data_IF_436997304247
#
_entry.id   IF_436997304247
#
_cell.length_a   1.000
_cell.length_b   1.000
_cell.length_c   1.000
_cell.angle_alpha   90.00
_cell.angle_beta   90.00
_cell.angle_gamma   90.00
#
_symmetry.space_group_name_H-M   'P 1'
#
loop_
_entity.id
_entity.type
_entity.pdbx_description
1 polymer ?
#
# COMPACT_ATOMS: atom_id res chain seq x y z
N UNK A 1 -13.09 -21.21 -4.53
CA UNK A 1 -12.16 -21.01 -5.61
C UNK A 1 -11.42 -20.13 -4.72
N UNK A 2 -10.00 -19.71 -5.12
CA UNK A 2 -8.91 -18.82 -4.44
C UNK A 2 -9.18 -17.76 -5.98
N UNK A 3 -9.23 -16.69 -5.09
CA UNK A 3 -9.19 -15.89 -6.39
C UNK A 3 -7.64 -15.60 -6.99
N UNK A 4 -8.16 -14.99 -8.37
CA UNK A 4 -6.48 -15.28 -9.17
C UNK A 4 -5.97 -13.95 -8.80
N UNK A 5 -6.43 -13.21 -7.54
CA UNK A 5 -5.94 -12.10 -7.38
C UNK A 5 -5.57 -12.26 -5.89
N UNK A 6 -4.22 -11.84 -5.10
CA UNK A 6 -4.34 -11.86 -3.30
C UNK A 6 -3.36 -10.59 -2.68
N UNK A 7 -4.80 -10.03 -2.36
CA UNK A 7 -4.19 -8.47 -1.55
C UNK A 7 -3.09 -9.16 -0.56
N UNK A 8 -2.26 -7.94 -0.93
CA UNK A 8 -0.66 -7.83 0.11
C UNK A 8 -0.07 -7.01 0.54
N UNK A 9 0.04 -6.48 1.93
CA UNK A 9 -0.38 -5.08 2.56
C UNK A 9 1.36 -5.33 3.09
N UNK A 10 1.96 -4.37 3.09
CA UNK A 10 3.11 -3.77 3.07
C UNK A 10 3.03 -2.96 5.03
N UNK A 11 3.37 -3.47 6.42
CA UNK A 11 3.19 -2.77 7.09
C UNK A 11 4.72 -2.67 7.66
N UNK A 12 4.79 -1.42 9.03
CA UNK A 12 5.57 -1.62 9.87
C UNK A 12 4.99 -2.43 11.15
N UNK A 13 5.99 -2.79 12.08
CA UNK A 13 5.60 -3.42 13.49
C UNK A 13 5.46 -2.46 14.63
N UNK A 14 4.11 -1.50 14.13
CA UNK A 14 4.23 -0.61 15.15
C UNK A 14 2.32 -0.47 15.06
N UNK A 15 1.75 0.58 16.43
CA UNK A 15 0.28 0.61 16.73
C UNK A 15 -0.37 1.69 15.30
N UNK A 16 0.47 2.58 14.58
CA UNK A 16 0.12 3.34 13.87
C UNK A 16 -0.50 2.24 12.45
N UNK A 17 0.57 1.62 11.90
CA UNK A 17 0.16 0.63 11.08
C UNK A 17 -0.66 -0.36 11.42
N UNK A 18 -0.35 -1.24 12.60
CA UNK A 18 -1.61 -2.06 13.43
C UNK A 18 -2.95 -1.58 13.36
N UNK A 19 -3.73 -0.68 13.60
CA UNK A 19 -4.76 -0.24 13.40
C UNK A 19 -5.43 0.37 12.27
N UNK A 20 -4.69 0.63 10.86
CA UNK A 20 -4.78 0.83 9.88
C UNK A 20 -4.45 -0.62 9.16
N UNK A 21 -3.55 -1.54 9.31
CA UNK A 21 -4.09 -2.84 8.89
C UNK A 21 -5.39 -3.29 9.69
N UNK A 22 -5.68 -3.19 10.62
CA UNK A 22 -6.85 -3.71 10.83
C UNK A 22 -8.62 -3.37 10.46
N UNK A 23 -8.49 -2.01 9.93
CA UNK A 23 -8.98 -1.64 9.31
C UNK A 23 -9.36 -1.46 7.52
N UNK A 24 -7.77 -2.30 7.32
CA UNK A 24 -8.00 -2.52 5.71
C UNK A 24 -8.35 -4.08 5.74
N UNK A 25 -8.33 -5.17 6.76
CA UNK A 25 -8.83 -6.84 6.97
C UNK A 25 -9.91 -5.86 6.91
N UNK A 26 -10.52 -5.33 7.65
CA UNK A 26 -12.31 -5.78 8.24
C UNK A 26 -12.53 -5.70 6.95
N UNK A 27 -12.32 -4.34 6.06
CA UNK A 27 -12.73 -3.99 4.73
C UNK A 27 -12.43 -4.90 3.17
N UNK A 28 -11.63 -5.59 3.52
CA UNK A 28 -11.23 -6.86 2.78
C UNK A 28 -12.52 -7.95 2.69
N UNK A 29 -12.96 -8.02 4.40
CA UNK A 29 -13.22 -9.29 4.66
C UNK A 29 -14.89 -8.69 4.08
N UNK A 30 -15.46 -7.76 4.71
CA UNK A 30 -16.77 -7.41 4.49
C UNK A 30 -17.51 -6.41 3.23
N UNK A 31 -16.31 -6.33 2.25
CA UNK A 31 -16.47 -5.34 1.01
C UNK A 31 -15.89 -5.97 -0.08
N UNK A 32 -15.26 -6.86 -0.29
CA UNK A 32 -14.29 -7.70 -0.84
C UNK A 32 -14.78 -9.40 -1.19
N UNK A 33 -15.00 -9.22 -0.01
CA UNK A 33 -14.99 -11.08 1.29
C UNK A 33 -13.93 -12.06 0.77
N UNK A 34 -13.00 -11.30 0.65
CA UNK A 34 -11.26 -11.79 0.73
C UNK A 34 -10.42 -11.65 1.81
N UNK A 35 -9.39 -12.77 2.23
CA UNK A 35 -9.00 -12.35 3.40
C UNK A 35 -7.54 -12.16 2.30
N UNK A 36 -6.63 -10.79 3.37
CA UNK A 36 -5.92 -10.07 2.79
C UNK A 36 -4.30 -10.86 3.91
N UNK A 37 -3.02 -10.46 3.39
CA UNK A 37 -2.00 -11.07 3.08
C UNK A 37 -1.16 -9.81 4.11
N UNK A 38 -1.32 -9.87 5.33
CA UNK A 38 -0.33 -8.45 5.82
C UNK A 38 1.46 -9.08 6.06
N UNK A 39 2.52 -8.50 5.38
CA UNK A 39 3.88 -8.71 5.79
C UNK A 39 4.09 -7.84 6.52
N UNK A 40 4.78 -8.07 7.79
CA UNK A 40 4.86 -7.17 8.79
C UNK A 40 6.51 -7.31 9.09
N UNK A 41 6.49 -5.98 8.66
CA UNK A 41 8.50 -5.67 9.04
C UNK A 41 8.66 -5.44 10.43
N UNK A 42 9.48 -5.95 11.03
CA UNK A 42 9.62 -5.98 12.30
C UNK A 42 11.07 -5.96 12.47
N UNK A 43 11.70 -5.15 13.71
CA UNK A 43 13.05 -5.37 13.78
C UNK A 43 13.93 -6.26 14.72
N UNK A 44 13.23 -7.41 14.84
CA UNK A 44 13.47 -8.86 15.80
C UNK A 44 12.42 -8.71 16.88
N UNK A 45 11.34 -7.69 17.20
CA UNK A 45 10.65 -7.91 18.23
C UNK A 45 9.35 -8.95 18.40
N UNK A 46 8.44 -8.58 19.20
CA UNK A 46 7.22 -9.51 18.54
C UNK A 46 6.15 -8.31 18.43
N UNK A 47 5.37 -8.98 17.35
CA UNK A 47 4.51 -8.52 16.65
C UNK A 47 3.42 -7.94 17.62
N UNK A 48 3.76 -6.56 17.29
CA UNK A 48 2.10 -5.67 17.83
C UNK A 48 0.74 -6.04 18.03
N UNK A 49 -0.04 -6.22 19.15
CA UNK A 49 -1.37 -7.22 19.66
C UNK A 49 -2.34 -6.97 18.62
N UNK A 50 -2.40 -5.51 17.80
CA UNK A 50 -3.25 -5.54 15.99
C UNK A 50 -2.63 -6.25 15.47
N UNK A 51 -1.50 -7.06 15.49
CA UNK A 51 -1.66 -8.11 14.25
C UNK A 51 -1.81 -9.37 14.51
N UNK A 52 -1.90 -9.45 15.93
CA UNK A 52 -2.76 -10.85 16.82
C UNK A 52 -3.90 -11.12 16.18
N UNK A 53 -4.84 -9.90 16.48
CA UNK A 53 -6.23 -9.22 16.29
C UNK A 53 -6.57 -9.93 14.87
N UNK A 54 -5.35 -9.29 14.05
CA UNK A 54 -6.04 -9.62 12.36
C UNK A 54 -6.16 -10.96 12.49
N UNK A 55 -5.13 -11.78 12.95
CA UNK A 55 -5.05 -13.34 12.76
C UNK A 55 -6.18 -13.85 13.00
N UNK A 56 -6.74 -13.17 14.59
CA UNK A 56 -7.59 -14.13 15.21
C UNK A 56 -9.11 -13.83 14.31
N UNK A 57 -9.45 -12.53 13.48
CA UNK A 57 -10.36 -12.17 12.64
C UNK A 57 -10.05 -13.39 11.36
N UNK A 58 -9.25 -13.66 10.77
CA UNK A 58 -9.02 -14.61 9.72
C UNK A 58 -8.03 -13.92 8.68
N UNK A 59 -7.59 -12.97 8.89
CA UNK A 59 -6.63 -11.96 8.13
C UNK A 59 -5.12 -13.54 8.12
N UNK A 60 -4.76 -12.95 7.40
CA UNK A 60 -2.94 -13.71 7.57
C UNK A 60 -1.96 -13.23 7.75
N UNK A 61 -1.57 -13.09 8.98
CA UNK A 61 -0.04 -12.22 9.41
C UNK A 61 1.71 -12.89 8.96
N UNK A 62 2.01 -12.54 8.21
CA UNK A 62 3.55 -13.04 8.36
C UNK A 62 4.56 -11.72 8.79
N UNK A 63 5.73 -12.28 9.66
CA UNK A 63 6.86 -11.31 9.99
C UNK A 63 7.94 -11.85 8.98
N UNK A 64 8.27 -10.38 8.79
CA UNK A 64 9.35 -9.91 7.93
C UNK A 64 10.53 -9.40 8.17
N UNK A 65 11.97 -9.84 7.91
CA UNK A 65 12.79 -8.38 8.46
C UNK A 65 12.59 -7.20 7.78
N UNK A 66 12.91 -6.06 8.26
CA UNK A 66 12.69 -4.51 8.28
C UNK A 66 13.91 -4.40 7.20
N UNK A 67 13.28 -3.43 6.09
CA UNK A 67 14.04 -3.37 4.63
C UNK A 67 14.34 -1.88 5.10
N UNK A 68 13.89 -1.20 6.06
CA UNK A 68 13.82 0.55 6.06
C UNK A 68 15.70 0.96 5.74
N UNK A 69 16.41 0.29 6.07
CA UNK A 69 17.67 0.62 6.23
C UNK A 69 18.32 0.48 4.74
N UNK A 70 18.19 1.84 4.66
CA UNK A 70 19.13 1.68 2.71
C UNK A 70 20.60 1.23 3.02
N UNK A 71 21.18 0.91 1.18
CA UNK A 71 22.43 0.97 1.58
C UNK A 71 23.51 2.10 1.74
N UNK A 72 22.90 3.46 1.68
CA UNK A 72 23.53 4.61 2.29
C UNK A 72 23.28 5.02 3.47
N UNK A 73 22.83 3.60 4.44
CA UNK A 73 22.25 4.00 5.89
C UNK A 73 21.16 5.04 6.60
N UNK A 74 20.52 5.43 5.63
CA UNK A 74 19.63 6.41 6.32
C UNK A 74 17.84 4.71 6.20
N UNK A 75 17.36 5.55 6.92
CA UNK A 75 16.01 4.99 7.51
C UNK A 75 14.75 5.79 6.65
N UNK A 76 14.50 4.89 5.61
CA UNK A 76 13.38 5.28 4.73
C UNK A 76 12.38 3.81 4.78
N UNK A 77 10.93 4.11 5.65
CA UNK A 77 10.15 3.01 5.85
C UNK A 77 9.63 2.39 4.87
N UNK A 78 9.20 3.58 3.41
CA UNK A 78 8.68 2.66 2.53
C UNK A 78 9.19 1.87 1.61
N UNK A 79 10.52 1.31 1.70
CA UNK A 79 11.56 0.52 1.22
C UNK A 79 11.21 -0.49 1.62
N UNK A 80 9.98 -0.96 2.65
CA UNK A 80 9.62 -2.14 2.99
C UNK A 80 8.50 -2.78 2.22
N UNK A 81 8.15 -1.62 1.10
CA UNK A 81 6.77 -1.62 0.15
C UNK A 81 7.13 -2.87 -0.67
N UNK A 82 8.45 -2.64 -1.37
CA UNK A 82 9.17 -3.78 -2.41
C UNK A 82 9.36 -4.55 -1.66
N UNK A 83 9.94 -4.83 -0.41
CA UNK A 83 10.13 -6.35 0.12
C UNK A 83 9.22 -7.36 0.65
N UNK A 84 8.26 -6.47 0.72
CA UNK A 84 6.84 -7.37 1.25
C UNK A 84 6.20 -7.90 -0.35
N UNK A 85 6.35 -7.42 -1.69
CA UNK A 85 6.66 -8.03 -2.48
C UNK A 85 7.48 -8.89 -2.68
N UNK A 86 8.70 -9.08 -2.49
CA UNK A 86 9.51 -10.15 -2.65
C UNK A 86 8.74 -11.22 -1.71
N UNK A 87 8.57 -10.96 -0.56
CA UNK A 87 8.35 -11.93 0.66
C UNK A 87 6.76 -12.81 0.27
N UNK A 88 6.32 -11.92 -0.25
CA UNK A 88 4.76 -12.30 -1.28
C UNK A 88 4.96 -13.72 -2.43
N UNK A 89 6.17 -13.15 -2.65
CA UNK A 89 6.83 -14.07 -4.27
C UNK A 89 7.16 -15.46 -3.81
N UNK A 90 7.91 -15.17 -2.71
CA UNK A 90 8.54 -16.24 -2.51
C UNK A 90 7.68 -16.92 -1.76
N UNK A 91 6.43 -16.86 -0.78
CA UNK A 91 5.64 -17.26 0.15
C UNK A 91 3.87 -17.73 -0.41
N UNK A 92 3.79 -16.81 -1.91
CA UNK A 92 2.77 -17.20 -2.64
C UNK A 92 2.66 -17.36 -3.93
N UNK A 93 3.86 -17.65 -4.58
CA UNK A 93 3.91 -18.12 -5.96
C UNK A 93 3.29 -19.46 -6.35
N UNK A 94 2.81 -20.29 -5.71
CA UNK A 94 2.07 -20.99 -5.88
C UNK A 94 0.31 -21.22 -6.57
N UNK A 95 0.21 -19.93 -6.20
CA UNK A 95 -1.55 -20.30 -5.72
C UNK A 95 -2.13 -19.02 -6.34
N UNK A 96 -1.80 -17.50 -6.05
CA UNK A 96 -2.08 -16.46 -6.98
C UNK A 96 -1.18 -16.48 -8.29
N UNK A 97 -2.48 -16.04 -9.47
CA UNK A 97 -2.37 -15.12 -10.45
C UNK A 97 -1.46 -13.93 -10.51
N UNK A 98 -1.52 -13.12 -9.67
CA UNK A 98 -1.79 -11.68 -9.53
C UNK A 98 -1.52 -11.18 -7.85
N UNK A 99 -1.07 -10.46 -7.68
CA UNK A 99 -0.70 -10.02 -6.18
C UNK A 99 -1.29 -8.26 -6.58
N UNK A 100 -2.08 -8.09 -5.65
CA UNK A 100 -2.56 -6.69 -5.36
C UNK A 100 -2.11 -6.20 -3.76
N UNK A 101 -1.14 -5.35 -4.09
CA UNK A 101 -0.17 -4.58 -3.36
C UNK A 101 -0.81 -3.26 -3.20
N UNK A 102 -1.47 -3.21 -1.46
CA UNK A 102 -1.78 -2.62 -0.90
C UNK A 102 -1.20 -1.53 0.39
N UNK A 103 -1.07 -0.07 0.32
CA UNK A 103 -0.68 -0.04 1.65
C UNK A 103 -1.98 0.08 2.78
N UNK A 104 -1.29 0.06 4.00
CA UNK A 104 -2.53 -0.29 5.21
C UNK A 104 -3.43 1.03 5.64
N UNK A 105 -3.29 2.50 4.96
CA UNK A 105 -4.32 3.49 5.03
C UNK A 105 -5.23 3.21 3.33
N UNK A 106 -5.56 2.22 2.94
CA UNK A 106 -6.75 1.90 2.27
C UNK A 106 -7.69 1.45 2.59
N UNK A 107 -9.16 1.41 2.07
CA UNK A 107 -10.12 0.61 2.53
C UNK A 107 -11.10 0.93 1.29
N UNK A 108 -11.77 -0.66 1.16
CA UNK A 108 -12.52 -1.27 -0.23
C UNK A 108 -13.90 -0.34 0.24
N UNK A 109 -14.42 0.16 -0.79
CA UNK A 109 -15.79 0.59 -0.54
C UNK A 109 -17.04 -0.52 -1.20
N UNK A 110 -16.50 -0.65 -2.18
CA UNK A 110 -17.01 -2.23 -3.20
C UNK A 110 -15.71 -3.17 -3.66
N UNK A 111 -15.87 -4.15 -4.14
CA UNK A 111 -14.99 -5.44 -4.62
C UNK A 111 -14.51 -4.69 -6.28
N UNK A 112 -13.11 -4.32 -6.21
CA UNK A 112 -12.69 -3.50 -7.59
C UNK A 112 -12.59 -4.83 -8.34
N UNK A 113 -12.28 -3.87 -10.03
CA UNK A 113 -12.03 -4.93 -11.06
C UNK A 113 -10.52 -5.10 -11.17
N UNK A 114 -9.82 -5.78 -10.51
CA UNK A 114 -8.68 -5.60 -11.05
C UNK A 114 -7.75 -5.90 -12.04
N UNK A 115 -6.92 -5.16 -12.69
CA UNK A 115 -6.56 -5.57 -14.26
C UNK A 115 -5.50 -7.22 -14.26
N UNK A 116 -5.59 -7.97 -15.18
CA UNK A 116 -5.58 -9.05 -15.69
C UNK A 116 -3.34 -8.37 -15.90
N UNK A 117 -2.84 -7.34 -15.36
CA UNK A 117 -1.24 -7.00 -16.28
C UNK A 117 -1.11 -6.19 -15.59
N UNK A 118 0.50 -5.94 -14.87
CA UNK A 118 1.09 -4.96 -14.27
C UNK A 118 0.48 -3.67 -14.61
N UNK A 119 -0.03 -3.02 -13.23
CA UNK A 119 -0.61 -1.89 -13.15
C UNK A 119 -0.39 -1.06 -11.98
N UNK A 120 -0.79 -0.06 -11.78
CA UNK A 120 -1.04 0.76 -10.81
C UNK A 120 -1.91 1.97 -10.93
N UNK A 121 -2.42 2.82 -9.51
CA UNK A 121 -3.31 3.54 -9.39
C UNK A 121 -2.26 5.16 -10.12
N UNK A 122 -3.45 5.98 -10.77
CA UNK A 122 -2.83 7.03 -11.81
C UNK A 122 -2.72 8.10 -10.18
N UNK A 123 -1.39 9.05 -10.32
CA UNK A 123 -1.06 10.07 -9.29
C UNK A 123 -0.79 10.85 -10.34
N UNK A 124 -1.61 12.33 -10.36
CA UNK A 124 -1.22 13.30 -11.03
C UNK A 124 0.04 14.34 -10.79
N UNK A 125 0.48 14.50 -9.45
CA UNK A 125 1.81 14.79 -9.07
C UNK A 125 2.97 14.53 -9.78
N UNK A 126 3.07 12.78 -10.37
CA UNK A 126 4.50 12.11 -10.61
C UNK A 126 4.80 13.37 -11.74
N UNK A 127 6.08 12.78 -11.51
CA UNK A 127 6.63 13.76 -13.01
C UNK A 127 8.53 13.21 -13.11
N UNK A 128 8.04 12.08 -14.06
CA UNK A 128 9.64 11.62 -14.35
C UNK A 128 10.72 12.46 -15.24
N UNK A 129 10.52 13.66 -15.75
CA UNK A 129 11.44 14.88 -15.84
C UNK A 129 11.77 15.57 -14.42
N UNK A 130 11.81 14.65 -13.59
CA UNK A 130 12.07 15.77 -12.74
C UNK A 130 13.96 15.59 -12.22
N UNK A 131 14.78 16.65 -12.17
CA UNK A 131 16.44 16.19 -12.11
C UNK A 131 16.60 14.88 -10.82
N UNK A 132 16.22 15.22 -9.97
CA UNK A 132 16.35 13.93 -8.86
C UNK A 132 15.64 12.63 -9.70
N UNK A 133 14.79 12.49 -10.21
CA UNK A 133 14.29 11.12 -10.60
C UNK A 133 15.42 11.12 -11.93
N UNK A 134 16.32 12.05 -12.84
CA UNK A 134 17.14 11.44 -13.70
C UNK A 134 18.59 11.12 -13.21
N UNK A 135 19.14 11.66 -11.69
CA UNK A 135 19.98 11.34 -10.89
C UNK A 135 19.47 9.75 -10.82
N UNK A 136 18.49 9.77 -9.83
CA UNK A 136 18.03 7.70 -9.60
C UNK A 136 18.33 7.12 -11.12
N UNK A 137 17.99 7.44 -12.08
CA UNK A 137 17.81 6.67 -13.06
C UNK A 137 19.56 6.83 -13.93
N UNK A 138 20.30 7.39 -14.36
CA UNK A 138 21.84 6.68 -14.00
C UNK A 138 22.16 5.66 -13.03
N UNK A 139 21.72 6.19 -11.54
CA UNK A 139 22.58 5.19 -10.78
C UNK A 139 21.95 3.51 -10.81
N UNK A 140 20.60 3.69 -10.92
CA UNK A 140 20.05 2.55 -11.30
C UNK A 140 20.55 1.83 -12.85
N UNK A 141 20.93 2.25 -14.01
CA UNK A 141 21.35 1.91 -15.01
C UNK A 141 20.31 2.25 -16.14
N UNK A 142 19.02 2.66 -15.87
CA UNK A 142 17.98 2.63 -16.59
C UNK A 142 17.62 3.72 -18.06
N UNK A 143 17.76 2.54 -19.26
CA UNK A 143 17.88 3.05 -20.67
C UNK A 143 16.88 4.71 -20.78
N UNK A 144 17.25 6.00 -21.25
CA UNK A 144 16.66 7.00 -21.24
C UNK A 144 15.49 6.89 -22.43
N UNK A 145 16.09 6.40 -23.74
CA UNK A 145 14.57 6.06 -24.52
C UNK A 145 13.37 5.68 -23.85
N UNK A 146 13.30 4.28 -23.26
CA UNK A 146 12.85 3.51 -22.60
C UNK A 146 11.96 4.03 -21.74
N UNK A 147 12.86 5.23 -20.68
CA UNK A 147 11.95 5.90 -19.85
C UNK A 147 11.11 6.68 -20.46
N UNK A 148 11.23 7.27 -21.13
CA UNK A 148 10.87 8.31 -22.31
C UNK A 148 9.29 8.12 -22.99
N UNK A 149 9.48 6.55 -23.05
CA UNK A 149 8.52 5.97 -23.79
C UNK A 149 7.47 5.62 -23.25
N UNK A 150 7.84 5.84 -21.77
CA UNK A 150 6.44 5.03 -20.80
C UNK A 150 5.91 6.12 -20.07
N UNK A 151 6.74 7.11 -19.71
CA UNK A 151 6.75 8.11 -18.43
C UNK A 151 5.50 8.15 -18.41
N UNK A 152 4.44 8.80 -19.10
CA UNK A 152 2.97 9.14 -18.60
C UNK A 152 2.42 7.43 -17.87
N UNK A 153 2.31 6.20 -18.35
CA UNK A 153 1.75 5.34 -18.19
C UNK A 153 2.73 5.40 -16.84
N UNK A 154 3.53 5.76 -16.01
CA UNK A 154 4.88 5.50 -14.74
C UNK A 154 4.04 6.17 -13.14
N UNK A 155 3.32 7.86 -14.23
CA UNK A 155 2.35 8.34 -13.19
C UNK A 155 1.59 7.13 -12.21
N UNK A 156 2.30 6.11 -11.23
CA UNK A 156 1.47 5.37 -10.54
C UNK A 156 2.04 5.06 -9.12
N UNK A 157 1.25 4.71 -8.04
CA UNK A 157 1.15 4.35 -6.94
C UNK A 157 0.09 3.35 -6.63
N UNK A 158 0.51 2.99 -5.49
CA UNK A 158 -0.42 1.74 -4.68
C UNK A 158 -1.78 2.14 -4.54
N UNK A 159 -3.11 1.52 -4.61
CA UNK A 159 -2.49 -0.39 -4.89
C UNK A 159 -2.02 -0.52 -6.43
N UNK A 160 -1.07 -1.35 -6.38
CA UNK A 160 0.36 -2.20 -7.60
C UNK A 160 -0.55 -3.79 -7.82
N UNK A 161 -1.37 -3.78 -9.07
CA UNK A 161 -1.15 -5.13 -9.41
C UNK A 161 0.39 -5.26 -10.23
N UNK A 162 0.20 -6.78 -9.31
CA UNK A 162 1.58 -7.18 -10.11
C UNK A 162 1.20 -8.64 -10.73
N UNK A 163 1.43 -9.42 -12.01
CA UNK A 163 1.52 -10.57 -12.03
C UNK A 163 2.43 -11.42 -11.25
N UNK A 164 2.38 -12.50 -10.58
CA UNK A 164 3.33 -13.28 -9.89
C UNK A 164 4.54 -14.03 -10.42
N UNK A 165 4.67 -13.67 -11.65
CA UNK A 165 5.48 -14.68 -13.06
C UNK A 165 6.64 -13.59 -12.33
N UNK A 166 6.39 -12.22 -12.58
CA UNK A 166 7.64 -11.49 -12.32
C UNK A 166 7.84 -10.64 -10.80
N UNK A 167 7.02 -10.88 -10.22
CA UNK A 167 7.08 -10.39 -8.98
C UNK A 167 8.39 -10.38 -7.63
N UNK A 168 8.92 -11.19 -7.85
CA UNK A 168 10.08 -11.51 -7.52
C UNK A 168 11.31 -10.56 -8.14
N UNK A 169 11.21 -10.63 -9.63
CA UNK A 169 12.96 -9.88 -10.48
C UNK A 169 12.17 -8.49 -10.33
N UNK A 170 10.75 -8.08 -10.16
CA UNK A 170 10.32 -7.00 -9.81
C UNK A 170 10.76 -6.29 -8.55
N UNK A 171 10.18 -7.07 -7.08
CA UNK A 171 10.81 -6.61 -6.02
C UNK A 171 12.36 -6.46 -5.87
N UNK A 172 12.76 -6.69 -6.26
CA UNK A 172 14.37 -7.14 -6.37
C UNK A 172 15.18 -5.78 -7.14
N UNK A 173 14.34 -5.55 -8.44
CA UNK A 173 15.07 -4.22 -9.22
C UNK A 173 14.53 -3.38 -8.58
N UNK A 174 13.00 -3.06 -7.56
CA UNK A 174 12.67 -2.02 -6.90
C UNK A 174 13.04 -1.53 -5.72
N UNK A 175 14.11 -2.68 -5.20
CA UNK A 175 14.56 -2.53 -4.05
C UNK A 175 15.83 -1.56 -4.51
N UNK A 176 16.44 -2.16 -5.43
CA UNK A 176 18.01 -1.66 -5.80
C UNK A 176 17.25 -0.20 -6.64
N UNK A 177 16.05 0.09 -6.84
CA UNK A 177 15.97 1.73 -8.06
C UNK A 177 15.34 2.53 -6.55
N UNK A 178 15.18 1.63 -5.19
CA UNK A 178 14.86 2.74 -3.96
C UNK A 178 15.96 3.35 -3.36
N UNK A 179 17.30 1.92 -3.92
CA UNK A 179 18.85 2.43 -3.25
C UNK A 179 19.62 3.49 -4.02
N UNK A 180 18.67 3.87 -5.38
CA UNK A 180 19.50 4.78 -6.11
C UNK A 180 18.73 6.19 -6.32
N UNK A 181 18.22 6.91 -5.23
CA UNK A 181 17.76 8.00 -5.00
C UNK A 181 18.04 8.61 -3.54
N UNK A 182 18.97 9.86 -3.66
CA UNK A 182 19.38 10.90 -2.81
C UNK A 182 19.40 12.22 -2.64
N UNK A 183 18.85 12.62 -1.41
CA UNK A 183 18.09 11.97 -0.55
C UNK A 183 16.94 11.64 -0.51
N UNK A 184 16.36 10.93 0.49
CA UNK A 184 14.73 10.32 -0.12
C UNK A 184 13.56 10.89 0.58
N UNK A 185 12.60 11.01 0.12
CA UNK A 185 11.06 12.09 0.07
C UNK A 185 10.19 10.29 0.05
N UNK A 186 8.94 10.93 0.83
CA UNK A 186 8.10 9.30 0.67
C UNK A 186 7.67 9.49 -0.77
N UNK A 187 7.58 9.97 -1.64
CA UNK A 187 7.52 9.60 -3.02
C UNK A 187 8.43 8.97 -4.04
N UNK A 188 9.76 8.52 -3.50
CA UNK A 188 10.52 8.29 -4.38
C UNK A 188 10.30 6.77 -4.35
N UNK A 189 9.85 5.76 -3.54
CA UNK A 189 9.27 4.75 -3.74
C UNK A 189 7.97 4.57 -4.97
N UNK A 190 7.74 5.25 -5.48
CA UNK A 190 6.87 5.25 -6.52
C UNK A 190 7.10 5.62 -7.83
N UNK A 191 8.66 6.39 -7.73
CA UNK A 191 9.55 6.70 -8.54
C UNK A 191 9.94 5.72 -9.23
N UNK A 192 10.83 4.94 -7.96
CA UNK A 192 11.63 3.28 -8.26
C UNK A 192 10.51 2.90 -8.36
N UNK A 193 9.39 2.51 -8.49
CA UNK A 193 8.89 1.08 -9.12
C UNK A 193 8.89 1.34 -10.48
N UNK A 194 8.38 2.30 -11.12
CA UNK A 194 8.90 2.73 -12.27
C UNK A 194 10.25 2.64 -13.36
N UNK A 195 11.22 3.00 -12.38
CA UNK A 195 12.20 2.88 -12.80
C UNK A 195 12.93 0.95 -12.83
N UNK A 196 12.16 0.62 -12.06
CA UNK A 196 12.53 -0.81 -11.52
C UNK A 196 11.35 -1.80 -13.13
N UNK A 197 10.24 -1.18 -13.10
CA UNK A 197 9.54 -1.76 -14.44
C UNK A 197 10.26 -1.40 -15.84
N UNK A 198 10.48 -0.15 -16.24
CA UNK A 198 11.41 0.01 -16.84
C UNK A 198 12.78 -0.26 -16.92
N UNK A 199 13.09 -0.32 -16.39
CA UNK A 199 14.91 -1.45 -16.19
C UNK A 199 14.69 -2.83 -16.93
N UNK A 200 13.58 -3.87 -16.59
CA UNK A 200 13.23 -5.27 -16.71
C UNK A 200 12.23 -5.28 -17.95
N UNK A 201 12.08 -4.12 -18.77
CA UNK A 201 11.15 -3.95 -19.92
C UNK A 201 9.86 -4.05 -19.81
N UNK A 202 9.52 -3.83 -18.68
CA UNK A 202 8.06 -3.78 -18.68
C UNK A 202 7.33 -3.14 -18.66
N UNK A 203 6.00 -3.18 -19.16
CA UNK A 203 4.66 -2.04 -18.90
C UNK A 203 3.77 -1.84 -18.43
N UNK A 204 3.40 -0.78 -17.49
CA UNK A 204 2.67 -0.54 -16.74
C UNK A 204 1.00 -0.18 -17.26
N UNK A 205 0.19 -0.64 -16.43
CA UNK A 205 -0.84 -0.32 -16.85
C UNK A 205 -1.72 1.02 -15.87
N UNK A 206 -2.05 2.27 -16.13
CA UNK A 206 -2.81 2.88 -15.33
C UNK A 206 -4.39 2.56 -15.21
N UNK A 207 -5.11 2.51 -13.63
CA UNK A 207 -5.95 2.07 -13.18
C UNK A 207 -6.57 3.66 -12.44
N UNK A 208 -8.10 3.29 -12.23
CA UNK A 208 -8.39 4.46 -11.55
C UNK A 208 -9.33 3.80 -10.27
N UNK A 209 -8.92 2.88 -9.68
CA UNK A 209 -9.31 2.07 -9.05
C UNK A 209 -9.68 2.89 -7.51
N UNK A 210 -8.75 3.33 -7.02
CA UNK A 210 -8.42 4.33 -5.77
C UNK A 210 -8.58 5.36 -5.83
N UNK A 211 -9.02 6.54 -5.06
CA UNK A 211 -9.01 7.89 -4.55
C UNK A 211 -8.89 7.79 -3.86
N UNK A 212 -7.91 9.35 -3.27
CA UNK A 212 -7.54 9.99 -2.25
C UNK A 212 -8.67 10.45 -1.27
N UNK A 213 -8.99 10.69 -0.33
CA UNK A 213 -9.57 11.54 0.64
C UNK A 213 -9.14 12.83 0.72
N UNK A 214 -8.81 13.24 -0.56
CA UNK A 214 -8.43 15.09 -0.71
C UNK A 214 -9.81 15.94 -0.89
N UNK A 215 -11.09 15.20 -1.14
CA UNK A 215 -11.92 15.91 -0.91
C UNK A 215 -13.46 15.07 -0.20
N UNK A 216 -13.10 15.36 1.02
CA UNK A 216 -14.19 14.57 2.23
C UNK A 216 -15.35 14.35 2.24
N UNK A 217 -15.84 15.09 1.82
CA UNK A 217 -17.36 15.88 1.63
C UNK A 217 -18.36 15.42 0.38
N UNK A 218 -17.51 14.81 -0.97
CA UNK A 218 -17.20 14.54 -1.69
C UNK A 218 -18.27 12.55 -1.92
N UNK A 219 -19.17 12.28 -2.86
CA UNK A 219 -19.38 10.92 -2.62
C UNK A 219 -18.26 10.10 -3.04
N UNK A 220 -17.99 8.90 -2.77
CA UNK A 220 -17.09 8.22 -3.25
C UNK A 220 -17.13 7.15 -4.54
N UNK A 221 -16.40 8.12 -5.29
CA UNK A 221 -16.71 7.74 -6.78
C UNK A 221 -15.29 6.46 -7.19
N UNK A 222 -14.65 6.12 -6.30
CA UNK A 222 -13.26 5.19 -6.38
C UNK A 222 -13.78 3.87 -5.81
N UNK A 223 -13.51 2.65 -6.20
CA UNK A 223 -13.80 1.38 -5.52
C UNK A 223 -12.79 0.82 -4.18
N UNK A 224 -11.68 2.03 -3.77
CA UNK A 224 -10.69 1.90 -2.90
C UNK A 224 -10.82 3.70 -2.54
N UNK A 225 -10.55 3.55 -1.42
CA UNK A 225 -9.89 5.23 -0.62
C UNK A 225 -9.13 4.75 -0.06
N UNK A 226 -7.82 5.36 -0.47
CA UNK A 226 -6.63 5.86 -0.04
C UNK A 226 -6.68 6.95 1.31
N UNK A 227 -6.62 6.67 2.22
CA UNK A 227 -7.07 7.82 2.86
C UNK A 227 -5.85 8.55 3.82
N UNK A 228 -5.04 9.02 3.22
CA UNK A 228 -3.77 10.04 3.61
C UNK A 228 -3.44 11.20 4.28
N UNK A 229 -4.81 11.61 3.66
CA UNK A 229 -4.69 13.14 4.09
C UNK A 229 -5.82 13.41 5.19
N UNK A 230 -5.97 14.37 5.51
CA UNK A 230 -6.44 14.88 6.85
C UNK A 230 -7.11 16.66 7.13
N UNK A 231 -8.51 16.65 7.83
CA UNK A 231 -8.86 17.87 8.65
C UNK A 231 -9.01 18.08 9.84
N UNK A 232 -9.68 18.88 9.91
CA UNK A 232 -10.27 19.84 11.36
C UNK A 232 -11.14 18.88 11.96
N UNK A 233 -11.86 18.00 11.03
CA UNK A 233 -12.90 16.97 11.34
C UNK A 233 -12.21 15.50 11.93
N UNK A 234 -11.43 14.97 10.63
CA UNK A 234 -10.74 13.81 11.11
C UNK A 234 -9.14 13.86 10.62
N UNK A 235 -8.40 13.37 11.26
CA UNK A 235 -7.19 13.08 10.74
C UNK A 235 -6.29 11.40 11.16
N UNK A 236 -6.14 11.07 10.64
CA UNK A 236 -5.46 9.87 10.90
C UNK A 236 -3.98 10.09 11.59
N UNK A 237 -3.29 11.11 11.19
CA UNK A 237 -2.21 11.52 12.27
C UNK A 237 -2.20 11.87 13.62
N UNK A 238 -3.46 11.94 14.32
CA UNK A 238 -3.95 11.78 14.90
C UNK A 238 -3.55 10.94 16.26
N UNK A 239 -3.54 9.57 15.59
CA UNK A 239 -4.07 8.07 16.10
C UNK A 239 -2.03 7.33 15.81
N UNK A 240 -1.69 8.36 15.76
CA UNK A 240 0.17 7.54 15.73
C UNK A 240 1.13 6.90 17.13
N UNK A 241 0.52 7.15 18.16
CA UNK A 241 1.54 6.69 19.01
C UNK A 241 0.22 5.33 19.70
N UNK A 242 0.58 5.03 20.92
CA UNK A 242 0.03 3.01 21.40
C UNK A 242 -1.18 3.88 21.80
N UNK A 243 -1.29 4.95 23.04
CA UNK A 243 -2.06 5.62 23.48
C UNK A 243 -3.70 6.24 22.57
N UNK A 244 -2.54 6.89 21.54
CA UNK A 244 -3.59 7.48 20.58
C UNK A 244 -4.43 6.65 19.33
N UNK A 245 -3.99 5.76 19.37
CA UNK A 245 -4.22 4.41 17.70
C UNK A 245 -5.46 3.66 19.23
N UNK A 246 -5.72 3.49 20.60
CA UNK A 246 -6.64 3.09 20.73
C UNK A 246 -7.70 3.43 21.15
N UNK A 247 -7.72 5.40 20.53
CA UNK A 247 -8.73 5.76 20.86
C UNK A 247 -9.21 6.10 19.33
N UNK A 248 -8.82 5.33 18.23
CA UNK A 248 -9.22 5.54 16.75
C UNK A 248 -10.27 4.81 17.05
N UNK A 249 -11.21 3.88 17.44
CA UNK A 249 -12.30 2.73 17.84
C UNK A 249 -13.30 3.85 18.14
N UNK A 250 -13.27 5.07 19.14
CA UNK A 250 -14.25 5.56 19.91
C UNK A 250 -14.60 7.26 19.54
N UNK A 251 -14.34 7.35 18.04
CA UNK A 251 -14.02 8.08 16.93
C UNK A 251 -15.76 8.86 16.65
N UNK A 252 -16.09 9.98 17.79
CA UNK A 252 -17.82 10.43 17.57
C UNK A 252 -18.00 11.31 16.60
N UNK A 253 -17.49 11.19 15.39
CA UNK A 253 -17.52 12.71 14.52
C UNK A 253 -18.69 12.05 13.56
N UNK A 254 -19.69 13.31 13.73
CA UNK A 254 -21.16 12.94 12.95
C UNK A 254 -21.02 13.29 11.39
N UNK A 255 -20.96 12.75 10.44
CA UNK A 255 -20.20 12.94 8.71
C UNK A 255 -21.43 12.40 7.69
N UNK A 256 -22.54 12.65 6.75
CA UNK A 256 -23.05 11.69 5.90
C UNK A 256 -22.28 10.82 5.59
N UNK A 257 -23.40 9.67 6.36
CA UNK A 257 -22.40 8.55 5.08
C UNK A 257 -22.16 8.76 3.74
N UNK A 258 -22.98 9.52 3.21
CA UNK A 258 -22.50 9.53 1.53
C UNK A 258 -21.23 10.31 0.78
N UNK A 259 -20.46 10.34 2.37
CA UNK A 259 -19.42 11.10 1.35
C UNK A 259 -17.83 10.45 2.23
N UNK A 260 -16.74 10.40 1.26
CA UNK A 260 -15.52 10.32 1.73
C UNK A 260 -15.24 9.83 3.07
N UNK A 261 -15.19 10.70 4.16
CA UNK A 261 -15.26 10.61 5.12
C UNK A 261 -16.41 10.33 6.23
N UNK A 262 -17.58 10.58 5.56
CA UNK A 262 -18.38 9.32 6.24
C UNK A 262 -18.23 7.75 5.96
N UNK A 263 -17.50 7.34 4.96
CA UNK A 263 -17.54 6.08 4.34
C UNK A 263 -16.39 5.44 5.69
N UNK A 264 -15.40 5.81 5.67
CA UNK A 264 -13.77 5.95 6.22
C UNK A 264 -13.99 6.28 7.97
N UNK A 265 -15.48 6.94 8.34
CA UNK A 265 -15.53 7.05 10.14
C UNK A 265 -16.91 5.72 10.29
N UNK A 266 -17.62 5.31 9.21
CA UNK A 266 -18.70 4.08 9.17
C UNK A 266 -17.43 2.97 9.34
N UNK A 267 -16.82 2.80 8.18
CA UNK A 267 -16.07 1.48 8.32
C UNK A 267 -14.88 1.25 9.82
N UNK A 268 -14.72 2.51 10.26
CA UNK A 268 -13.88 2.37 11.47
C UNK A 268 -14.78 2.03 12.50
N UNK A 269 -15.71 2.65 12.93
CA UNK A 269 -16.99 2.17 14.10
C UNK A 269 -17.10 0.96 13.67
N UNK A 270 -17.74 0.15 12.52
CA UNK A 270 -17.96 -1.04 12.18
C UNK A 270 -17.04 -2.14 12.27
N UNK A 271 -15.25 -1.99 12.28
CA UNK A 271 -14.54 -2.54 12.67
C UNK A 271 -14.06 -2.86 13.93
N UNK A 272 -14.48 -1.59 14.86
CA UNK A 272 -14.45 -1.64 16.19
C UNK A 272 -15.38 -2.17 16.33
N UNK A 273 -16.25 -2.61 16.20
CA UNK A 273 -17.43 -3.29 16.91
C UNK A 273 -17.05 -4.76 16.63
N UNK A 274 -16.62 -5.20 14.93
CA UNK A 274 -16.06 -6.68 14.31
C UNK A 274 -14.64 -6.93 15.40
N UNK A 275 -13.81 -6.29 15.75
CA UNK A 275 -12.96 -6.13 16.93
C UNK A 275 -12.95 -6.76 18.54
N UNK A 276 -14.05 -6.07 18.94
CA UNK A 276 -14.61 -5.97 20.16
C UNK A 276 -15.55 -7.66 20.25
N UNK A 277 -15.82 -7.94 19.74
CA UNK A 277 -17.04 -9.17 19.38
C UNK A 277 -16.22 -10.32 19.06
N UNK A 278 -14.73 -10.43 19.65
CA UNK A 278 -13.74 -11.76 19.77
C UNK A 278 -14.05 -12.57 20.72
#
# INVERSE_FOLDING_TARGET
MAGRHLIVVSAENNAYMGWQSKLLNFSCMSRVGERPVFVVHDSGGPLHSDFGDISAKGGVVRAAPNYKVTRQGDVYPPRNTPATLLHAAEEGAGEAEYFVLCDPDMIFVRRPSFPEALAGVFYSYMNFDQSFVEVARRAAGVNEDALEAQKEQLRCGGPYVIPAACARELAEAWLDAVDAFPPRTWEDVMYAFGLAAVKLGMQVSLTHMAKTNYWPDAAPDGDVIHYCYGDDVWNKRHYFTEEQSALVWETQVSVPRATVLGEILAQISEAGEFYRNS
#
